data_IF_384388504294
#
_entry.id   IF_384388504294
#
_cell.length_a   1.000
_cell.length_b   1.000
_cell.length_c   1.000
_cell.angle_alpha   90.00
_cell.angle_beta   90.00
_cell.angle_gamma   90.00
#
_symmetry.space_group_name_H-M   'P 1'
#
loop_
_entity.id
_entity.type
_entity.pdbx_description
1 polymer ?
#
# COMPACT_ATOMS: atom_id res chain seq x y z
N UNK A 1 -6.93 -9.53 -17.16
CA UNK A 1 -6.70 -8.12 -16.80
C UNK A 1 -6.08 -8.30 -15.22
N UNK A 2 -6.39 -9.17 -14.77
CA UNK A 2 -6.09 -8.95 -13.14
C UNK A 2 -4.98 -9.24 -12.81
N UNK A 3 -4.24 -10.11 -13.50
CA UNK A 3 -2.74 -10.69 -13.34
C UNK A 3 -1.78 -9.13 -13.89
N UNK A 4 -2.07 -8.43 -14.48
CA UNK A 4 -1.37 -7.34 -14.89
C UNK A 4 -1.67 -6.54 -13.91
N UNK A 5 -2.82 -6.08 -12.89
CA UNK A 5 -3.22 -5.15 -12.74
C UNK A 5 -2.33 -5.30 -11.24
N UNK A 6 -2.36 -6.94 -10.72
CA UNK A 6 -1.50 -7.46 -9.72
C UNK A 6 0.02 -7.47 -9.63
N UNK A 7 0.38 -7.67 -10.78
CA UNK A 7 2.11 -6.99 -11.38
C UNK A 7 2.56 -5.58 -11.14
N UNK A 8 1.71 -4.66 -11.94
CA UNK A 8 1.80 -3.37 -11.61
C UNK A 8 1.66 -2.66 -10.19
N UNK A 9 0.74 -3.28 -9.30
CA UNK A 9 0.80 -2.58 -8.15
C UNK A 9 1.62 -3.41 -7.00
N UNK A 10 2.02 -4.75 -7.47
CA UNK A 10 2.73 -5.12 -6.65
C UNK A 10 3.93 -4.17 -6.81
N UNK A 11 4.62 -4.25 -8.02
CA UNK A 11 5.94 -3.64 -8.44
C UNK A 11 6.05 -2.22 -8.08
N UNK A 12 4.40 -1.13 -7.75
CA UNK A 12 4.26 -0.39 -7.60
C UNK A 12 4.94 -0.34 -5.50
N UNK A 13 4.61 -1.26 -4.98
CA UNK A 13 4.71 -1.55 -3.64
C UNK A 13 5.80 -1.90 -3.64
N UNK A 14 6.60 -2.72 -4.46
CA UNK A 14 7.96 -3.16 -4.01
C UNK A 14 8.90 -2.13 -4.24
N UNK A 15 8.55 -1.20 -5.16
CA UNK A 15 9.71 0.18 -5.63
C UNK A 15 8.93 0.95 -4.05
N UNK A 16 8.20 1.58 -3.54
CA UNK A 16 7.57 2.19 -2.68
C UNK A 16 8.24 1.26 -1.25
N UNK A 17 8.95 0.24 -1.09
CA UNK A 17 9.79 -0.35 -0.07
C UNK A 17 11.15 -0.13 -0.32
N UNK A 18 11.87 -0.58 -1.67
CA UNK A 18 13.16 -0.21 -1.83
C UNK A 18 13.19 1.47 -1.45
N UNK A 19 12.76 2.31 -1.37
CA UNK A 19 12.90 3.69 -1.25
C UNK A 19 12.37 3.73 0.09
N UNK A 20 11.54 3.37 1.05
CA UNK A 20 11.63 3.53 2.37
C UNK A 20 13.16 2.77 3.02
N UNK A 21 13.75 1.78 2.61
CA UNK A 21 15.07 1.23 2.79
C UNK A 21 16.40 2.23 2.19
N UNK A 22 16.06 2.39 1.34
CA UNK A 22 17.47 3.35 0.84
C UNK A 22 17.50 4.30 0.73
N UNK A 23 16.07 5.58 1.26
CA UNK A 23 16.43 6.99 1.58
C UNK A 23 15.25 7.17 2.42
N UNK A 24 15.48 6.83 3.50
CA UNK A 24 13.48 6.27 4.63
C UNK A 24 13.39 7.82 4.51
N UNK A 25 14.70 9.13 5.06
CA UNK A 25 14.28 10.34 5.56
C UNK A 25 13.37 11.30 4.74
N UNK A 26 13.74 11.12 3.24
CA UNK A 26 13.31 11.65 2.11
C UNK A 26 11.90 11.07 2.30
N UNK A 27 11.68 10.07 1.73
CA UNK A 27 10.37 9.20 1.94
C UNK A 27 9.18 9.99 2.68
N UNK A 28 9.68 10.02 4.76
CA UNK A 28 9.43 10.55 5.81
C UNK A 28 8.77 12.26 5.68
N UNK A 29 9.57 12.92 5.29
CA UNK A 29 10.04 14.35 4.80
C UNK A 29 8.46 14.74 2.98
N UNK A 30 8.73 13.47 2.31
CA UNK A 30 7.82 14.39 1.04
C UNK A 30 7.13 13.32 0.92
N UNK A 31 6.42 12.26 1.57
CA UNK A 31 5.00 11.82 1.65
C UNK A 31 4.08 12.86 2.16
N UNK A 32 3.15 12.95 1.37
CA UNK A 32 2.34 13.95 2.31
C UNK A 32 1.50 13.25 3.22
N UNK A 33 1.50 13.57 4.36
CA UNK A 33 0.55 13.57 5.94
C UNK A 33 1.51 12.76 6.63
N UNK A 34 2.54 12.14 6.38
CA UNK A 34 3.73 11.19 7.06
C UNK A 34 3.77 12.05 8.77
N UNK A 35 4.67 13.04 8.21
CA UNK A 35 5.12 14.29 9.42
C UNK A 35 4.32 14.13 10.39
N UNK A 36 2.54 14.69 9.99
CA UNK A 36 1.39 14.28 10.60
C UNK A 36 1.26 13.29 12.06
N UNK A 37 2.14 12.56 11.49
CA UNK A 37 1.99 11.04 11.91
C UNK A 37 2.79 10.90 13.45
N UNK A 38 3.62 11.40 13.60
CA UNK A 38 4.52 11.74 14.70
C UNK A 38 6.32 11.83 14.27
N UNK A 39 7.11 12.04 15.05
CA UNK A 39 8.59 12.15 14.71
C UNK A 39 9.01 10.95 13.58
N UNK A 40 10.00 11.30 13.33
CA UNK A 40 10.90 10.40 12.32
C UNK A 40 11.71 8.95 13.36
N UNK A 41 10.95 7.97 12.65
CA UNK A 41 11.75 6.58 13.63
C UNK A 41 12.26 5.54 12.44
N UNK A 42 13.18 5.69 11.95
CA UNK A 42 13.82 4.52 10.98
C UNK A 42 13.41 3.05 11.12
N UNK A 43 13.34 2.52 11.97
CA UNK A 43 12.91 1.56 12.53
C UNK A 43 11.52 1.18 12.01
N UNK A 44 10.57 2.20 12.62
CA UNK A 44 9.13 2.21 11.54
C UNK A 44 8.95 2.27 10.29
N UNK A 45 10.01 3.17 9.84
CA UNK A 45 9.65 3.41 7.96
C UNK A 45 10.56 2.28 7.74
N UNK A 46 11.30 1.44 8.09
CA UNK A 46 11.39 0.22 7.38
C UNK A 46 10.59 -0.94 7.79
N UNK A 47 9.96 -0.93 8.79
CA UNK A 47 9.27 -2.27 9.19
C UNK A 47 8.14 -2.42 7.82
N UNK A 48 7.71 -0.97 7.87
CA UNK A 48 6.40 -0.22 6.95
C UNK A 48 7.03 -0.47 5.31
N UNK A 49 8.32 -0.90 5.32
CA UNK A 49 8.76 -1.10 3.98
C UNK A 49 9.17 -2.61 3.61
N UNK A 50 9.17 -3.26 4.78
CA UNK A 50 9.22 -5.19 4.48
C UNK A 50 7.64 -5.17 4.73
N UNK A 51 6.57 -5.10 5.18
CA UNK A 51 5.38 -5.07 5.11
C UNK A 51 5.40 -4.72 3.18
N UNK A 52 5.57 -3.77 2.66
CA UNK A 52 4.73 -3.37 1.49
C UNK A 52 5.81 -4.19 0.61
N UNK A 53 6.93 -4.49 0.62
CA UNK A 53 7.86 -5.61 0.03
C UNK A 53 7.12 -7.29 0.00
N UNK A 54 6.74 -7.20 1.17
CA UNK A 54 6.18 -9.02 1.23
C UNK A 54 4.64 -8.51 0.14
N UNK A 55 4.01 -7.60 0.80
CA UNK A 55 2.35 -7.91 0.03
C UNK A 55 2.98 -7.22 -1.67
N UNK A 56 3.99 -6.55 -1.90
CA UNK A 56 4.40 -6.52 -3.15
C UNK A 56 4.83 -7.73 -4.51
N UNK A 57 6.05 -8.64 -3.83
CA UNK A 57 5.79 -9.85 -4.09
C UNK A 57 5.34 -10.82 -3.91
N UNK A 58 4.06 -10.61 -3.25
CA UNK A 58 3.09 -11.16 -2.98
C UNK A 58 2.00 -11.65 -4.03
N UNK A 59 2.18 -10.10 -4.82
CA UNK A 59 1.20 -9.69 -5.72
C UNK A 59 1.44 -10.17 -6.85
N UNK A 60 2.79 -10.31 -7.28
CA UNK A 60 3.53 -10.53 -8.38
C UNK A 60 3.57 -11.60 -8.54
N UNK A 61 4.24 -12.67 -7.22
CA UNK A 61 4.30 -13.86 -7.67
C UNK A 61 2.72 -14.38 -7.60
N UNK A 62 1.52 -14.07 -6.66
CA UNK A 62 -0.05 -14.45 -6.87
C UNK A 62 -0.19 -14.30 -8.09
N UNK A 63 0.23 -13.69 -9.07
CA UNK A 63 -0.28 -13.32 -10.53
C UNK A 63 -0.54 -14.85 -11.00
N UNK A 64 0.63 -16.29 -10.61
CA UNK A 64 0.43 -17.39 -11.07
C UNK A 64 -0.22 -18.01 -9.66
N UNK A 65 -0.16 -17.69 -8.70
CA UNK A 65 -0.90 -18.33 -7.08
C UNK A 65 -2.23 -17.34 -6.63
N UNK A 66 -3.36 -17.60 -7.41
CA UNK A 66 -4.26 -16.26 -6.60
C UNK A 66 -4.18 -16.81 -4.90
N UNK A 67 -4.03 -17.75 -4.23
CA UNK A 67 -3.82 -17.12 -2.97
C UNK A 67 -2.90 -16.73 -2.19
N UNK A 68 -1.91 -16.28 -2.72
CA UNK A 68 -0.55 -15.69 -2.61
C UNK A 68 -0.89 -14.66 -2.66
N UNK A 69 -2.00 -14.08 -3.64
CA UNK A 69 -2.07 -12.58 -4.01
C UNK A 69 -3.50 -12.17 -3.65
N UNK A 70 -4.20 -13.28 -2.80
CA UNK A 70 -5.31 -12.93 -1.75
C UNK A 70 -4.21 -12.41 -0.58
N UNK A 71 -3.50 -13.08 0.14
CA UNK A 71 -2.55 -13.06 1.31
C UNK A 71 -2.02 -11.60 0.95
N UNK A 72 -1.36 -11.33 0.18
CA UNK A 72 -0.13 -10.22 -0.49
C UNK A 72 -0.90 -9.07 -0.29
N UNK A 73 -2.73 -9.34 -0.39
CA UNK A 73 -2.84 -7.75 -0.93
C UNK A 73 -3.89 -7.64 0.92
N UNK A 74 -3.79 -8.41 1.64
CA UNK A 74 -4.80 -8.28 2.94
C UNK A 74 -4.13 -7.03 3.88
N UNK A 75 -2.64 -7.10 4.02
CA UNK A 75 -2.12 -5.69 4.41
C UNK A 75 -2.26 -4.39 4.25
N UNK A 76 -1.93 -4.31 2.66
CA UNK A 76 -2.79 -3.03 2.08
C UNK A 76 -4.18 -2.65 2.14
N UNK A 77 -4.66 -4.07 1.82
CA UNK A 77 -6.16 -3.19 2.49
C UNK A 77 -6.84 -3.12 3.64
N UNK A 78 -5.93 -3.69 4.35
CA UNK A 78 -6.18 -3.32 6.38
C UNK A 78 -5.82 -1.90 6.47
N UNK A 79 -4.72 -1.56 5.73
CA UNK A 79 -3.74 -0.55 6.08
C UNK A 79 -4.84 1.11 5.48
N UNK A 80 -4.99 0.50 4.20
CA UNK A 80 -6.14 1.49 3.60
C UNK A 80 -7.71 1.63 4.67
N UNK A 81 -8.35 0.34 5.04
CA UNK A 81 -9.16 1.07 6.27
C UNK A 81 -8.81 1.94 7.38
N UNK A 82 -7.85 1.46 7.78
CA UNK A 82 -7.37 2.88 8.72
C UNK A 82 -6.95 3.97 8.33
N UNK A 83 -6.67 3.62 7.04
CA UNK A 83 -6.54 5.64 6.48
C UNK A 83 -7.75 6.00 6.49
N UNK A 84 -9.05 5.56 5.91
CA UNK A 84 -10.35 5.94 5.99
C UNK A 84 -10.83 6.23 7.57
N UNK A 85 -10.59 5.04 8.48
CA UNK A 85 -10.13 5.75 10.13
C UNK A 85 -10.08 7.48 9.85
N UNK A 86 -8.58 7.39 9.67
CA UNK A 86 -7.86 8.80 9.56
C UNK A 86 -8.34 9.98 9.12
N UNK A 87 -9.18 9.18 7.91
CA UNK A 87 -9.50 10.46 7.36
C UNK A 87 -11.18 11.17 7.73
N UNK A 88 -11.54 9.94 8.56
CA UNK A 88 -13.43 10.75 9.31
C UNK A 88 -12.19 11.47 10.55
N UNK A 89 -11.62 10.71 11.15
CA UNK A 89 -10.76 11.27 12.36
C UNK A 89 -10.41 13.18 12.35
N UNK A 90 -9.62 13.30 10.74
CA UNK A 90 -9.34 14.69 10.52
C UNK A 90 -10.52 15.07 9.74
N UNK A 91 -12.13 15.18 10.07
CA UNK A 91 -13.27 16.04 9.96
C UNK A 91 -13.46 15.77 8.19
N UNK A 92 -13.14 14.78 7.38
CA UNK A 92 -13.57 14.18 5.88
C UNK A 92 -12.49 15.68 5.50
N UNK A 93 -11.45 16.46 5.46
CA UNK A 93 -11.28 17.43 4.32
C UNK A 93 -10.88 17.08 3.06
N UNK A 94 -11.19 17.65 2.07
CA UNK A 94 -10.96 18.13 0.73
C UNK A 94 -9.27 18.44 0.20
N UNK A 95 -8.19 17.92 0.82
CA UNK A 95 -6.67 18.33 0.77
C UNK A 95 -5.90 17.44 0.19
N UNK A 96 -4.80 17.83 -0.32
CA UNK A 96 -4.09 16.66 -0.86
C UNK A 96 -3.19 15.81 0.09
N UNK A 97 -3.94 15.89 1.12
CA UNK A 97 -3.52 14.48 1.84
C UNK A 97 -4.16 13.43 1.61
N UNK A 98 -5.92 13.72 1.82
CA UNK A 98 -7.31 12.96 1.31
C UNK A 98 -6.78 12.67 -0.01
N UNK A 99 -6.25 13.38 -0.86
CA UNK A 99 -6.07 12.93 -2.60
C UNK A 99 -4.81 12.17 -2.55
N UNK A 100 -3.90 12.38 -1.93
CA UNK A 100 -2.93 11.24 -1.69
C UNK A 100 -3.27 9.87 -1.79
N UNK A 101 -4.02 9.80 -0.14
CA UNK A 101 -4.79 8.62 0.55
C UNK A 101 -5.44 8.13 -0.50
N UNK A 102 -6.20 8.55 -1.22
CA UNK A 102 -7.44 7.87 -2.09
C UNK A 102 -6.85 7.35 -3.26
N UNK A 103 -5.55 8.36 -4.31
CA UNK A 103 -4.91 7.47 -4.94
C UNK A 103 -4.18 6.41 -4.85
N UNK A 104 -3.23 6.94 -3.73
CA UNK A 104 -2.28 6.02 -3.49
C UNK A 104 -1.85 4.90 -2.15
N UNK A 105 -3.23 4.72 -1.93
CA UNK A 105 -3.33 4.09 -0.60
C UNK A 105 -4.83 3.38 -1.01
N UNK A 106 -5.97 3.96 -0.94
CA UNK A 106 -7.38 3.33 -1.06
C UNK A 106 -7.04 2.41 -2.46
N UNK A 107 -7.18 3.27 -3.32
CA UNK A 107 -7.22 3.19 -4.94
C UNK A 107 -6.74 1.33 -5.29
N UNK A 108 -4.83 1.39 -5.08
CA UNK A 108 -4.37 0.27 -5.24
C UNK A 108 -4.62 -0.54 -4.29
N UNK A 109 -5.07 -0.70 -3.18
CA UNK A 109 -5.06 -1.62 -1.86
C UNK A 109 -6.35 -2.17 -2.38
N UNK A 110 -7.46 -1.77 -2.55
CA UNK A 110 -9.03 -2.36 -2.91
C UNK A 110 -8.97 -2.74 -4.55
N UNK A 111 -8.20 -2.18 -5.22
CA UNK A 111 -8.15 -2.94 -6.65
C UNK A 111 -7.29 -4.16 -6.72
N UNK A 112 -6.34 -4.11 -5.61
CA UNK A 112 -5.52 -5.83 -5.50
C UNK A 112 -6.15 -6.71 -5.08
N UNK A 113 -6.89 -6.36 -4.18
CA UNK A 113 -7.59 -7.61 -3.13
C UNK A 113 -8.74 -8.00 -4.24
N UNK A 114 -9.27 -6.78 -4.92
CA UNK A 114 -10.70 -7.24 -5.84
C UNK A 114 -10.13 -8.48 -7.13
N UNK A 115 -8.86 -7.73 -7.63
CA UNK A 115 -8.23 -8.61 -8.62
C UNK A 115 -7.62 -9.91 -7.86
N UNK A 116 -7.53 -10.13 -6.72
CA UNK A 116 -7.18 -11.55 -6.29
C UNK A 116 -8.51 -12.42 -5.80
N UNK A 117 -9.24 -11.85 -5.70
CA UNK A 117 -10.86 -12.59 -5.25
C UNK A 117 -10.93 -12.91 -6.55
N UNK A 118 -10.87 -12.52 -8.10
CA UNK A 118 -11.29 -12.61 -9.30
C UNK A 118 -10.40 -13.99 -9.93
N UNK A 119 -9.22 -13.93 -9.57
CA UNK A 119 -8.18 -14.53 -10.24
C UNK A 119 -8.40 -15.84 -9.54
N UNK A 120 -8.91 -15.69 -7.80
CA UNK A 120 -9.46 -17.58 -7.57
C UNK A 120 -10.80 -18.09 -8.07
N UNK A 121 -11.48 -17.40 -8.85
CA UNK A 121 -12.66 -17.85 -9.50
C UNK A 121 -12.40 -18.14 -10.86
N UNK A 122 -12.01 -17.77 -11.14
CA UNK A 122 -11.00 -18.52 -12.82
C UNK A 122 -10.46 -19.92 -12.55
#
# INVERSE_FOLDING_TARGET
MHKWILTVIGAIYALNALVMWFVPVWWYETVPGITMMGPFNLHFVRDIGLVYLVSGLGLIYGARAPQVALFGSLWPALHALFHAWIFVQRGMPMDLISTTNLVLIQFPAWLSLWSSVQLRSD
#
